data_IF_134207207502
#
_entry.id   IF_134207207502
#
_cell.length_a   1.000
_cell.length_b   1.000
_cell.length_c   1.000
_cell.angle_alpha   90.00
_cell.angle_beta   90.00
_cell.angle_gamma   90.00
#
_symmetry.space_group_name_H-M   'P 1'
#
loop_
_entity.id
_entity.type
_entity.pdbx_description
1 polymer ?
#
# COMPACT_ATOMS: atom_id res chain seq x y z
N UNK A 1 10.16 6.07 -19.14
CA UNK A 1 9.71 4.78 -18.18
C UNK A 1 8.39 4.17 -19.59
N UNK A 2 8.47 3.24 -19.33
CA UNK A 2 7.76 2.28 -20.29
C UNK A 2 6.36 2.02 -19.11
N UNK A 3 5.22 3.08 -19.83
CA UNK A 3 4.12 3.55 -19.21
C UNK A 3 3.24 2.01 -18.82
N UNK A 4 3.09 1.21 -19.97
CA UNK A 4 2.86 -0.26 -19.90
C UNK A 4 3.33 -0.98 -19.14
N UNK A 5 4.07 -1.50 -18.83
CA UNK A 5 4.86 -2.15 -17.29
C UNK A 5 4.96 -1.42 -16.49
N UNK A 6 4.77 -0.06 -16.29
CA UNK A 6 5.03 0.24 -15.08
C UNK A 6 3.66 0.53 -14.56
N UNK A 7 2.53 0.33 -14.80
CA UNK A 7 0.98 0.28 -14.85
C UNK A 7 0.57 -1.93 -14.61
N UNK A 8 0.67 -2.15 -14.93
CA UNK A 8 1.15 -3.26 -15.06
C UNK A 8 1.72 -3.63 -13.98
N UNK A 9 2.96 -3.59 -13.47
CA UNK A 9 3.39 -4.00 -12.25
C UNK A 9 2.82 -3.11 -11.15
N UNK A 10 2.60 -1.44 -10.83
CA UNK A 10 2.30 -1.20 -9.98
C UNK A 10 0.73 -1.58 -9.56
N UNK A 11 -0.38 -1.81 -10.72
CA UNK A 11 -1.68 -2.74 -10.51
C UNK A 11 -1.28 -3.94 -9.49
N UNK A 12 -0.19 -4.72 -9.84
CA UNK A 12 -0.10 -6.44 -9.28
C UNK A 12 0.45 -5.87 -8.02
N UNK A 13 1.47 -4.98 -8.03
CA UNK A 13 2.15 -4.51 -6.61
C UNK A 13 1.07 -4.18 -5.66
N UNK A 14 -0.30 -3.41 -5.91
CA UNK A 14 -0.92 -2.43 -5.39
C UNK A 14 -2.32 -3.45 -4.51
N UNK A 15 -2.32 -4.27 -6.26
CA UNK A 15 -3.26 -5.88 -5.39
C UNK A 15 -2.61 -6.73 -4.52
N UNK A 16 -1.44 -7.08 -4.49
CA UNK A 16 -0.74 -8.00 -3.60
C UNK A 16 -0.89 -7.78 -2.31
N UNK A 17 -0.47 -5.96 -1.89
CA UNK A 17 -0.07 -5.45 -0.95
C UNK A 17 -1.26 -5.77 -0.12
N UNK A 18 -2.67 -5.11 -0.75
CA UNK A 18 -3.78 -5.17 -0.45
C UNK A 18 -4.62 -6.26 0.00
N UNK A 19 -4.67 -7.38 -0.96
CA UNK A 19 -5.05 -8.99 -0.14
C UNK A 19 -4.20 -9.04 0.64
N UNK A 20 -2.79 -8.71 1.11
CA UNK A 20 -1.85 -9.58 1.92
C UNK A 20 -2.91 -8.52 3.28
N UNK A 21 -3.06 -7.38 3.06
CA UNK A 21 -3.39 -6.35 4.36
C UNK A 21 -4.94 -7.22 5.33
N UNK A 22 -6.05 -7.53 4.35
CA UNK A 22 -7.14 -8.00 4.11
C UNK A 22 -6.75 -9.35 4.72
N UNK A 23 -5.80 -10.22 4.01
CA UNK A 23 -5.74 -11.93 4.30
C UNK A 23 -5.01 -11.52 6.08
N UNK A 24 -4.19 -10.50 6.46
CA UNK A 24 -4.01 -10.59 7.57
C UNK A 24 -4.78 -9.62 8.51
N UNK A 25 -5.75 -9.24 8.22
CA UNK A 25 -6.88 -8.95 9.27
C UNK A 25 -8.05 -10.33 9.13
N UNK A 26 -8.21 -10.95 7.91
CA UNK A 26 -8.93 -12.27 8.61
C UNK A 26 -8.02 -13.30 9.34
N UNK A 27 -7.25 -13.11 9.02
CA UNK A 27 -6.25 -14.13 9.85
C UNK A 27 -6.26 -13.86 11.81
N UNK A 28 -6.10 -12.36 11.51
CA UNK A 28 -6.44 -11.90 13.32
C UNK A 28 -7.96 -11.86 13.68
N UNK A 29 -8.96 -12.04 13.00
CA UNK A 29 -10.32 -12.39 13.29
C UNK A 29 -10.38 -13.83 13.54
N UNK A 30 -10.16 -14.29 12.48
CA UNK A 30 -10.68 -15.66 12.48
C UNK A 30 -9.94 -16.79 13.08
N UNK A 31 -8.47 -16.70 12.97
CA UNK A 31 -7.91 -17.22 13.22
C UNK A 31 -7.49 -16.74 15.26
N UNK A 32 -7.04 -15.89 14.78
CA UNK A 32 -6.72 -15.41 16.67
C UNK A 32 -7.54 -15.09 17.06
N UNK A 33 -9.04 -15.06 16.95
CA UNK A 33 -10.77 -14.65 17.40
C UNK A 33 -10.03 -13.35 18.67
N UNK A 34 -9.77 -12.42 17.75
CA UNK A 34 -9.78 -11.28 18.27
C UNK A 34 -11.16 -10.46 18.33
N UNK A 35 -11.69 -9.79 19.69
CA UNK A 35 -12.92 -9.76 20.01
C UNK A 35 -12.54 -7.99 20.34
N UNK A 36 -14.08 -7.29 19.23
CA UNK A 36 -14.00 -6.27 19.74
C UNK A 36 -14.06 -5.71 20.74
N UNK A 37 -13.40 -4.44 21.43
CA UNK A 37 -13.54 -4.97 22.90
C UNK A 37 -14.53 -3.14 23.14
N UNK A 38 -15.23 -2.58 21.55
CA UNK A 38 -15.98 -1.25 21.51
C UNK A 38 -16.92 -2.63 21.92
N UNK A 39 -18.44 -2.02 21.81
CA UNK A 39 -19.70 -2.77 21.65
C UNK A 39 -20.28 -1.97 20.12
N UNK A 40 -20.21 -0.54 20.32
CA UNK A 40 -20.49 -0.04 19.00
C UNK A 40 -19.26 0.39 18.27
N UNK A 41 -19.87 0.02 17.01
CA UNK A 41 -18.54 0.29 15.65
C UNK A 41 -19.06 1.48 15.00
N UNK A 42 -18.73 2.44 15.11
CA UNK A 42 -18.55 3.22 14.45
C UNK A 42 -17.38 3.84 13.52
N UNK A 43 -16.56 3.49 13.79
CA UNK A 43 -15.02 3.85 12.40
C UNK A 43 -14.69 2.11 12.36
N UNK A 44 -13.75 1.84 11.41
CA UNK A 44 -13.59 1.10 11.16
C UNK A 44 -11.84 0.45 12.05
N UNK A 45 -11.62 1.56 12.34
CA UNK A 45 -11.17 1.57 14.07
C UNK A 45 -10.90 0.77 14.96
N UNK A 46 -12.65 0.86 15.35
CA UNK A 46 -12.96 0.18 16.23
C UNK A 46 -13.34 -1.35 16.12
N UNK A 47 -12.91 -1.78 15.10
CA UNK A 47 -12.10 -3.32 14.77
C UNK A 47 -10.71 -3.99 15.02
N UNK A 48 -11.01 -4.06 16.42
CA UNK A 48 -9.93 -4.23 16.72
C UNK A 48 -9.20 -5.64 15.94
N UNK A 49 -9.50 -6.17 15.26
CA UNK A 49 -8.74 -6.96 14.32
C UNK A 49 -8.03 -6.59 13.03
N UNK A 50 -8.68 -5.18 12.33
CA UNK A 50 -7.79 -4.41 11.76
C UNK A 50 -7.27 -3.60 12.48
N UNK A 51 -7.46 -2.95 13.20
CA UNK A 51 -6.80 -1.96 14.18
C UNK A 51 -4.99 -2.27 14.27
N UNK A 52 -5.13 -3.80 14.83
CA UNK A 52 -4.07 -4.26 14.68
C UNK A 52 -3.11 -4.90 13.87
N UNK A 53 -3.68 -5.16 12.59
CA UNK A 53 -3.17 -5.14 11.51
C UNK A 53 -2.32 -3.68 10.79
N UNK A 54 -2.68 -2.73 10.71
CA UNK A 54 -3.11 -1.19 10.44
C UNK A 54 -1.05 -0.97 10.45
N UNK A 55 -0.58 -1.18 11.79
CA UNK A 55 0.78 -1.15 11.79
C UNK A 55 1.64 -2.18 10.86
N UNK A 56 1.35 -3.16 10.51
CA UNK A 56 2.01 -4.12 9.50
C UNK A 56 1.83 -4.12 8.01
N UNK A 57 0.60 -2.97 7.54
CA UNK A 57 0.48 -2.53 6.41
C UNK A 57 1.91 -1.95 5.79
N UNK A 58 2.23 -1.08 6.67
CA UNK A 58 3.36 -0.55 6.46
C UNK A 58 4.86 -1.09 6.22
N UNK A 59 4.50 -2.80 6.78
CA UNK A 59 6.10 -3.28 6.80
C UNK A 59 5.94 -4.30 5.22
N UNK A 60 4.52 -4.68 5.09
CA UNK A 60 4.22 -4.94 3.49
C UNK A 60 4.38 -4.65 2.39
N UNK A 61 4.32 -3.01 2.87
CA UNK A 61 5.21 -2.29 1.08
C UNK A 61 6.52 -1.99 1.36
N UNK A 62 7.23 -1.84 2.53
CA UNK A 62 8.47 -1.59 2.59
C UNK A 62 9.20 -3.41 1.95
N UNK A 63 8.64 -4.04 1.89
CA UNK A 63 8.81 -5.51 1.39
C UNK A 63 8.31 -5.73 0.19
N UNK A 64 7.14 -5.80 -0.20
CA UNK A 64 6.68 -5.94 -1.34
C UNK A 64 7.05 -4.92 -2.71
N UNK A 65 7.16 -3.65 -2.51
CA UNK A 65 7.25 -2.51 -3.31
C UNK A 65 8.98 -2.81 -4.19
N UNK A 66 9.45 -2.63 -3.09
CA UNK A 66 10.94 -2.84 -4.25
C UNK A 66 11.42 -4.09 -5.14
N UNK A 67 10.44 -5.10 -4.67
CA UNK A 67 10.70 -6.78 -5.93
C UNK A 67 9.70 -6.34 -6.82
N UNK A 68 8.38 -5.39 -6.90
CA UNK A 68 7.75 -5.04 -8.16
C UNK A 68 8.97 -4.14 -9.12
N UNK A 69 9.17 -2.95 -7.93
CA UNK A 69 10.41 -2.34 -8.93
C UNK A 69 11.67 -2.64 -9.07
N UNK A 70 12.18 -3.98 -8.73
CA UNK A 70 13.22 -4.74 -9.37
C UNK A 70 12.72 -5.57 -10.47
N UNK A 71 11.70 -6.10 -10.28
CA UNK A 71 11.08 -6.74 -11.69
C UNK A 71 10.56 -5.69 -13.24
N UNK A 72 10.31 -5.04 -12.74
CA UNK A 72 10.02 -3.83 -13.30
C UNK A 72 11.18 -2.77 -14.31
N UNK A 73 12.37 -3.51 -13.78
CA UNK A 73 13.67 -2.79 -14.22
C UNK A 73 14.51 -3.80 -14.87
N UNK A 74 14.28 -4.76 -14.55
CA UNK A 74 14.98 -6.11 -14.70
C UNK A 74 14.66 -6.73 -16.72
N UNK A 75 12.90 -5.60 -16.78
CA UNK A 75 12.68 -6.14 -17.86
C UNK A 75 12.85 -4.91 -19.07
N UNK A 76 12.99 -4.01 -18.43
CA UNK A 76 12.81 -2.20 -18.94
C UNK A 76 14.80 -1.72 -19.30
N UNK A 77 15.40 -2.43 -18.44
CA UNK A 77 16.74 -2.66 -18.41
C UNK A 77 17.33 -0.69 -19.08
N UNK A 78 16.82 0.25 -18.48
CA UNK A 78 16.76 1.44 -18.78
C UNK A 78 18.48 2.15 -18.96
N UNK A 79 18.54 3.31 -19.76
CA UNK A 79 19.49 3.37 -20.14
C UNK A 79 19.94 4.29 -18.43
N UNK A 80 19.37 5.15 -18.06
CA UNK A 80 19.42 6.56 -17.02
C UNK A 80 19.00 5.80 -16.08
N UNK A 81 19.00 4.77 -15.13
CA UNK A 81 18.25 4.19 -13.81
C UNK A 81 17.89 4.67 -12.71
N UNK A 82 18.67 5.88 -12.62
CA UNK A 82 18.12 6.92 -11.26
C UNK A 82 17.11 7.84 -11.95
N UNK A 83 17.09 8.21 -13.02
CA UNK A 83 15.88 9.11 -13.54
C UNK A 83 14.76 8.74 -13.86
N UNK A 84 14.69 7.00 -14.31
CA UNK A 84 13.78 6.13 -14.07
C UNK A 84 13.09 5.86 -12.99
N UNK A 85 13.90 5.40 -11.76
CA UNK A 85 13.76 5.00 -10.74
C UNK A 85 12.88 6.60 -9.83
N UNK A 86 13.08 7.52 -9.95
CA UNK A 86 12.55 8.89 -9.15
C UNK A 86 11.02 8.95 -9.99
N UNK A 87 11.33 8.75 -11.29
CA UNK A 87 10.09 9.19 -12.18
C UNK A 87 8.59 7.99 -11.93
N UNK A 88 9.52 6.63 -11.62
CA UNK A 88 9.06 5.68 -11.13
C UNK A 88 7.70 5.77 -9.80
N UNK A 89 8.99 6.35 -9.09
CA UNK A 89 8.40 6.15 -8.09
C UNK A 89 7.80 6.83 -7.63
N UNK A 90 7.20 8.53 -8.17
CA UNK A 90 6.53 9.62 -8.55
C UNK A 90 5.12 9.44 -8.96
N UNK A 91 5.61 8.47 -9.66
CA UNK A 91 4.42 7.99 -10.61
C UNK A 91 3.43 7.15 -9.69
N UNK A 92 4.17 5.68 -9.16
CA UNK A 92 3.31 4.98 -8.63
C UNK A 92 3.00 5.62 -6.83
N UNK A 93 3.56 6.69 -6.27
CA UNK A 93 3.05 7.28 -5.35
C UNK A 93 1.56 8.38 -5.48
N UNK A 94 2.04 8.99 -6.51
CA UNK A 94 0.91 9.88 -7.09
C UNK A 94 -0.53 9.18 -7.25
N UNK A 95 -0.37 7.91 -8.07
CA UNK A 95 -1.54 6.66 -8.30
C UNK A 95 -1.85 6.48 -7.22
N UNK A 96 -1.15 5.96 -6.26
CA UNK A 96 -1.72 4.96 -4.96
C UNK A 96 -2.66 5.91 -4.66
N UNK A 97 -2.26 7.60 -3.58
CA UNK A 97 -2.40 8.32 -3.52
C UNK A 97 -3.80 8.67 -3.97
N UNK A 98 -4.03 9.05 -5.30
CA UNK A 98 -5.13 9.28 -6.11
C UNK A 98 -6.83 7.85 -6.13
N UNK A 99 -5.45 6.36 -6.03
CA UNK A 99 -6.49 5.16 -6.17
C UNK A 99 -6.81 5.31 -4.55
N UNK A 100 -6.40 5.71 -3.77
CA UNK A 100 -6.71 5.40 -2.20
C UNK A 100 -7.53 6.24 -2.16
N UNK A 101 -7.75 7.23 -2.17
CA UNK A 101 -8.97 8.49 -1.99
C UNK A 101 -10.41 8.13 -3.01
N UNK A 102 -9.94 7.17 -3.82
CA UNK A 102 -11.47 7.04 -4.69
C UNK A 102 -11.81 5.79 -4.05
N UNK A 103 -11.18 4.94 -4.10
CA UNK A 103 -11.24 4.24 -3.69
C UNK A 103 -11.67 3.36 -2.19
N UNK A 104 -10.96 4.26 -0.88
CA UNK A 104 -11.25 4.00 0.31
C UNK A 104 -11.97 4.82 0.73
N UNK A 105 -11.98 6.18 -0.08
CA UNK A 105 -12.89 7.69 0.90
C UNK A 105 -14.42 7.85 -0.20
N UNK A 106 -14.10 7.85 -1.23
CA UNK A 106 -15.02 8.26 -2.23
C UNK A 106 -16.24 7.47 -2.46
N UNK A 107 -15.64 6.18 -2.69
CA UNK A 107 -16.66 5.19 -2.82
C UNK A 107 -17.52 4.42 -2.16
N UNK A 108 -18.63 4.14 -2.16
CA UNK A 108 -19.38 3.49 -0.96
C UNK A 108 -19.21 1.81 -1.16
N UNK A 109 -18.24 1.47 0.36
CA UNK A 109 -18.44 -0.22 0.06
C UNK A 109 -18.25 -0.50 1.58
N UNK A 110 -18.07 -1.57 2.11
CA UNK A 110 -17.66 -1.79 3.86
C UNK A 110 -16.92 -1.51 4.64
N UNK A 111 -15.99 -1.16 3.62
CA UNK A 111 -14.21 -1.24 3.90
C UNK A 111 -13.86 0.50 4.18
N UNK A 112 -14.98 1.26 3.81
CA UNK A 112 -14.88 2.67 3.47
C UNK A 112 -14.44 3.88 4.63
N UNK A 113 -13.16 4.09 4.24
CA UNK A 113 -13.09 4.95 5.45
C UNK A 113 -13.64 6.19 5.59
N UNK A 114 -13.44 7.45 6.39
CA UNK A 114 -13.89 8.68 6.26
C UNK A 114 -12.12 9.41 5.99
N UNK A 115 -11.97 10.72 5.25
CA UNK A 115 -10.51 11.50 4.99
C UNK A 115 -10.09 11.67 6.54
N UNK A 116 -10.77 11.66 7.96
CA UNK A 116 -9.88 11.49 8.46
C UNK A 116 -9.15 10.34 9.43
N UNK A 117 -10.26 9.28 9.03
CA UNK A 117 -9.44 8.16 9.14
C UNK A 117 -8.49 7.59 8.59
N UNK A 118 -8.28 8.03 6.93
CA UNK A 118 -7.53 7.48 6.03
C UNK A 118 -6.06 8.18 6.04
N UNK A 119 -5.96 9.69 6.75
CA UNK A 119 -5.40 10.80 6.74
C UNK A 119 -4.74 11.12 8.18
N UNK A 120 -5.47 11.47 9.30
CA UNK A 120 -5.59 11.87 10.14
C UNK A 120 -4.99 10.56 11.26
N UNK A 121 -5.90 9.66 11.50
CA UNK A 121 -5.93 8.74 12.50
C UNK A 121 -4.88 7.60 11.96
N UNK A 122 -4.77 6.97 10.40
CA UNK A 122 -3.69 6.14 10.07
C UNK A 122 -2.67 6.26 10.41
N UNK A 123 -2.19 7.73 10.87
CA UNK A 123 -0.57 8.00 11.12
C UNK A 123 -0.28 7.20 11.88
N UNK A 124 1.26 6.76 11.78
CA UNK A 124 2.07 7.27 10.87
C UNK A 124 2.27 6.67 9.36
N UNK A 125 1.41 5.34 9.89
CA UNK A 125 1.59 4.26 8.78
C UNK A 125 1.36 5.08 7.62
N UNK A 126 0.30 5.27 7.09
CA UNK A 126 -0.22 5.65 5.93
C UNK A 126 0.93 6.91 5.19
N UNK A 127 1.65 7.33 5.74
CA UNK A 127 2.90 8.27 5.52
C UNK A 127 3.97 6.56 4.90
N UNK A 128 4.28 6.70 5.66
CA UNK A 128 5.40 4.93 5.53
C UNK A 128 5.27 4.48 4.50
N UNK A 129 3.63 4.20 4.44
CA UNK A 129 3.16 3.27 3.01
C UNK A 129 3.60 4.39 1.97
N UNK A 130 3.31 5.63 1.86
CA UNK A 130 3.87 6.58 0.72
C UNK A 130 4.84 6.61 0.10
N UNK A 131 5.65 6.71 1.30
CA UNK A 131 7.49 6.61 1.34
C UNK A 131 8.10 6.02 0.61
N UNK A 132 7.30 4.54 1.18
CA UNK A 132 8.19 3.18 0.70
C UNK A 132 7.80 2.86 -0.51
N UNK A 133 6.13 3.23 -0.74
CA UNK A 133 6.06 3.41 -2.48
C UNK A 133 6.87 3.84 -3.29
N UNK A 134 7.69 5.45 -2.96
CA UNK A 134 8.09 6.51 -3.62
C UNK A 134 9.75 5.60 -3.52
N UNK A 135 10.77 5.21 -2.48
CA UNK A 135 11.88 4.99 -2.35
C UNK A 135 11.61 3.51 -2.84
N UNK A 136 11.32 2.42 -2.90
CA UNK A 136 10.89 1.15 -3.79
C UNK A 136 11.59 1.29 -5.03
N UNK A 137 11.77 2.11 -5.75
CA UNK A 137 12.43 1.69 -7.17
C UNK A 137 14.36 2.41 -6.78
N UNK A 138 14.26 3.31 -5.85
CA UNK A 138 15.44 3.86 -5.95
C UNK A 138 16.20 2.21 -5.07
N UNK A 139 15.42 2.19 -3.81
CA UNK A 139 15.77 0.62 -3.37
C UNK A 139 16.47 -0.24 -4.55
N UNK A 140 15.52 -0.64 -5.15
CA UNK A 140 15.71 -1.60 -6.26
C UNK A 140 17.23 -1.03 -7.42
N UNK A 141 17.18 0.15 -7.71
CA UNK A 141 18.37 0.38 -8.57
C UNK A 141 20.05 -0.22 -7.55
N UNK A 142 20.20 -0.39 -6.28
CA UNK A 142 21.32 -1.28 -5.82
C UNK A 142 21.33 -2.57 -5.93
N UNK A 143 20.12 -2.98 -6.92
CA UNK A 143 20.52 -4.56 -6.98
C UNK A 143 20.48 -5.14 -8.48
N UNK A 144 20.80 -3.88 -9.01
CA UNK A 144 20.98 -3.81 -10.78
C UNK A 144 22.26 -3.19 -10.68
#
# INVERSE_FOLDING_TARGET
MNIGLSVLWFIVAYAIVTWVGIGHTYFNWKVLKIENTKDEINSFYDIDAYAKTVPYHALYNIVLWPVFSYIYFIQVSPEHLLNEALLLGAFWVIITIIIDVIGWVLIKHPWRMTVKEMYIDYQPWITLIYLSIFISPLIATLFI
#
